data_IF_160135587597
#
_entry.id   IF_160135587597
#
_cell.length_a   1.000
_cell.length_b   1.000
_cell.length_c   1.000
_cell.angle_alpha   90.00
_cell.angle_beta   90.00
_cell.angle_gamma   90.00
#
_symmetry.space_group_name_H-M   'P 1'
#
loop_
_entity.id
_entity.type
_entity.pdbx_description
1 polymer ?
#
# COMPACT_ATOMS: atom_id res chain seq x y z
N UNK A 1 15.42 25.59 -38.11
CA UNK A 1 16.32 25.07 -36.76
C UNK A 1 14.97 25.50 -35.74
N UNK A 2 14.40 24.81 -35.30
CA UNK A 2 13.44 24.45 -34.27
C UNK A 2 14.16 24.65 -32.67
N UNK A 3 13.95 26.65 -32.18
CA UNK A 3 14.38 26.93 -31.08
C UNK A 3 14.23 25.76 -29.62
N UNK A 4 14.93 25.24 -29.19
CA UNK A 4 15.08 24.56 -27.90
C UNK A 4 14.50 26.05 -26.70
N UNK A 5 13.27 26.03 -25.98
CA UNK A 5 12.75 26.75 -25.23
C UNK A 5 14.42 26.75 -24.16
N UNK A 6 14.79 28.23 -23.48
CA UNK A 6 15.70 28.27 -22.36
C UNK A 6 15.36 27.77 -21.17
N UNK A 7 15.85 26.53 -20.67
CA UNK A 7 15.44 26.46 -18.86
C UNK A 7 15.28 26.80 -17.98
N UNK A 8 16.08 28.05 -18.28
CA UNK A 8 16.18 29.15 -17.49
C UNK A 8 14.98 30.19 -17.07
N UNK A 9 14.17 30.43 -18.49
CA UNK A 9 13.12 31.28 -18.01
C UNK A 9 11.83 31.15 -17.81
N UNK A 10 11.66 31.85 -16.55
CA UNK A 10 10.15 31.50 -15.89
C UNK A 10 9.18 31.71 -16.63
N UNK A 11 8.91 30.59 -17.85
CA UNK A 11 7.73 30.60 -17.89
C UNK A 11 6.64 30.42 -17.35
N UNK A 12 6.01 30.38 -16.48
CA UNK A 12 4.38 29.78 -15.59
C UNK A 12 4.28 28.90 -16.01
N UNK A 13 4.87 27.55 -15.41
CA UNK A 13 4.51 26.08 -15.21
C UNK A 13 3.50 25.90 -16.60
N UNK A 14 3.19 25.24 -17.74
CA UNK A 14 2.44 24.77 -18.63
C UNK A 14 1.64 25.18 -18.58
N UNK A 15 0.38 25.72 -18.65
CA UNK A 15 -0.92 26.33 -18.23
C UNK A 15 -1.80 25.44 -19.32
N UNK A 16 -1.66 24.14 -19.48
CA UNK A 16 -3.12 23.37 -20.10
C UNK A 16 -4.02 23.14 -19.49
N UNK A 17 -4.04 23.41 -18.05
CA UNK A 17 -5.27 23.44 -17.01
C UNK A 17 -5.05 24.46 -16.11
N UNK A 18 -5.85 25.49 -16.17
CA UNK A 18 -6.50 26.31 -14.78
C UNK A 18 -6.50 24.97 -13.46
N UNK A 19 -6.23 25.22 -12.29
CA UNK A 19 -6.08 24.74 -11.09
C UNK A 19 -7.46 24.55 -11.05
N UNK A 20 -8.23 24.69 -11.92
CA UNK A 20 -10.20 24.59 -11.83
C UNK A 20 -10.48 23.16 -11.31
N UNK A 21 -11.11 23.09 -10.51
CA UNK A 21 -11.28 21.46 -10.07
C UNK A 21 -12.30 20.93 -10.90
N UNK A 22 -11.66 19.33 -11.44
CA UNK A 22 -12.66 18.56 -12.01
C UNK A 22 -13.90 17.68 -11.47
N UNK A 23 -15.02 17.49 -11.76
CA UNK A 23 -15.85 17.40 -11.32
C UNK A 23 -16.51 15.72 -12.27
N UNK A 24 -16.68 14.97 -11.38
CA UNK A 24 -17.31 13.80 -11.74
C UNK A 24 -18.81 13.68 -12.32
N UNK A 25 -19.08 13.26 -13.89
CA UNK A 25 -20.45 13.68 -14.18
C UNK A 25 -20.83 12.55 -15.28
N UNK A 26 -22.39 12.20 -15.02
CA UNK A 26 -22.34 11.02 -15.98
C UNK A 26 -21.38 9.98 -16.38
N UNK A 27 -20.22 9.51 -15.12
CA UNK A 27 -19.30 8.66 -15.52
C UNK A 27 -18.24 8.62 -16.14
N UNK A 28 -18.02 10.39 -16.48
CA UNK A 28 -16.84 10.99 -16.77
C UNK A 28 -16.17 11.76 -16.11
N UNK A 29 -15.08 12.46 -16.09
CA UNK A 29 -14.24 13.32 -15.36
C UNK A 29 -14.70 14.83 -16.56
N UNK A 30 -15.22 15.86 -15.93
CA UNK A 30 -15.33 16.78 -16.93
C UNK A 30 -14.68 18.09 -16.24
N UNK A 31 -14.51 18.94 -17.27
CA UNK A 31 -13.69 20.41 -16.13
C UNK A 31 -14.64 21.32 -16.39
N UNK A 32 -14.22 22.53 -15.83
CA UNK A 32 -15.62 23.65 -16.13
C UNK A 32 -16.28 23.92 -16.90
N UNK A 33 -16.08 23.91 -18.12
CA UNK A 33 -16.98 23.89 -19.45
C UNK A 33 -17.32 22.37 -19.81
N UNK A 34 -17.61 21.91 -19.52
CA UNK A 34 -17.99 20.29 -19.30
C UNK A 34 -17.40 19.30 -20.84
N UNK A 35 -16.36 20.13 -20.92
CA UNK A 35 -15.47 19.17 -22.12
C UNK A 35 -14.90 17.35 -20.89
N UNK A 36 -14.97 16.58 -21.46
CA UNK A 36 -14.61 15.11 -21.18
C UNK A 36 -13.14 15.65 -21.39
N UNK A 37 -12.48 15.15 -19.95
CA UNK A 37 -10.79 15.15 -20.12
C UNK A 37 -10.32 13.91 -19.72
N UNK A 38 -9.44 13.31 -20.11
CA UNK A 38 -8.52 12.33 -20.44
C UNK A 38 -7.18 12.74 -19.17
N UNK A 39 -6.99 12.02 -18.52
CA UNK A 39 -5.96 12.23 -17.61
C UNK A 39 -4.79 11.08 -18.01
N UNK A 40 -3.53 11.62 -17.71
CA UNK A 40 -2.23 10.96 -17.75
C UNK A 40 -1.73 10.76 -16.86
N UNK A 41 -1.84 9.34 -16.15
CA UNK A 41 -0.94 9.89 -14.35
C UNK A 41 0.10 8.86 -14.50
N UNK A 42 0.98 9.37 -13.55
CA UNK A 42 2.32 8.44 -13.14
C UNK A 42 2.18 7.81 -11.50
N UNK A 43 2.56 6.77 -11.41
CA UNK A 43 2.09 6.30 -10.16
C UNK A 43 3.15 6.79 -9.34
N UNK A 44 3.17 6.89 -8.33
CA UNK A 44 4.30 7.77 -7.11
C UNK A 44 4.37 6.99 -6.12
N UNK A 45 5.25 5.53 -6.24
CA UNK A 45 5.01 4.59 -5.33
C UNK A 45 7.04 4.81 -5.07
N UNK A 46 7.58 5.22 -5.38
CA UNK A 46 9.36 5.41 -4.44
C UNK A 46 9.06 4.17 -3.75
N UNK A 47 10.12 4.60 -2.78
CA UNK A 47 9.99 3.44 -2.12
C UNK A 47 9.26 2.92 -1.03
N UNK A 48 7.39 3.59 -1.25
CA UNK A 48 6.76 2.75 -0.66
C UNK A 48 6.19 1.21 -0.67
N UNK A 49 6.87 0.26 -2.02
CA UNK A 49 6.70 -0.75 -2.72
C UNK A 49 8.11 -1.58 -2.31
N UNK A 50 7.70 -2.48 -1.81
CA UNK A 50 9.10 -3.92 -1.82
C UNK A 50 8.88 -5.17 -2.93
N UNK A 51 9.97 -5.17 -3.09
CA UNK A 51 11.45 -5.09 -3.07
C UNK A 51 11.78 -3.66 -3.71
N UNK A 52 13.09 -3.04 -2.50
CA UNK A 52 13.69 -1.84 -3.42
C UNK A 52 14.58 -1.92 -4.40
N UNK A 53 14.19 -2.29 -5.57
CA UNK A 53 14.90 -2.22 -6.77
C UNK A 53 15.82 -1.26 -6.37
N UNK A 54 16.73 -1.19 -6.54
CA UNK A 54 18.47 0.08 -6.74
C UNK A 54 18.39 0.11 -8.25
N UNK A 55 17.81 1.42 -8.42
CA UNK A 55 18.07 1.44 -9.98
C UNK A 55 19.35 1.85 -10.26
N UNK A 56 19.86 0.96 -11.03
CA UNK A 56 21.66 0.57 -10.81
C UNK A 56 22.22 2.17 -11.70
N UNK A 57 21.14 2.36 -12.46
CA UNK A 57 21.59 3.57 -12.57
C UNK A 57 21.71 4.78 -12.25
N UNK A 58 22.31 4.50 -11.09
CA UNK A 58 22.23 6.43 -10.12
C UNK A 58 23.80 5.67 -9.68
N UNK A 59 23.92 4.80 -9.38
CA UNK A 59 25.20 4.09 -8.97
C UNK A 59 26.35 4.05 -9.61
N UNK A 60 26.56 3.64 -11.07
CA UNK A 60 27.58 4.04 -12.21
C UNK A 60 27.87 5.74 -12.42
N UNK A 61 26.84 6.40 -12.20
CA UNK A 61 27.44 7.78 -12.37
C UNK A 61 27.78 8.70 -10.93
N UNK A 62 27.94 7.72 -9.61
CA UNK A 62 28.55 8.38 -8.68
C UNK A 62 29.36 7.45 -8.30
N UNK A 63 30.03 6.49 -9.20
CA UNK A 63 30.99 5.58 -8.85
C UNK A 63 32.40 6.20 -9.67
N UNK A 64 31.82 6.92 -10.95
CA UNK A 64 33.36 7.38 -11.94
C UNK A 64 32.99 9.22 -12.09
N UNK A 65 33.70 10.21 -11.50
CA UNK A 65 33.71 10.73 -12.10
C UNK A 65 34.41 11.47 -12.75
N UNK A 66 35.40 10.59 -13.64
CA UNK A 66 36.49 10.58 -14.69
C UNK A 66 36.01 10.35 -16.15
N UNK A 67 34.96 9.93 -16.48
CA UNK A 67 34.34 10.12 -17.98
C UNK A 67 33.71 10.97 -18.33
N UNK A 68 34.34 11.90 -18.74
CA UNK A 68 33.69 12.75 -19.27
C UNK A 68 34.52 12.43 -20.74
N UNK A 69 33.48 12.65 -22.35
CA UNK A 69 33.32 11.84 -23.34
C UNK A 69 33.28 10.55 -24.04
N UNK A 70 31.92 10.06 -24.12
CA UNK A 70 31.75 9.00 -25.39
C UNK A 70 30.43 9.20 -25.03
N UNK A 71 29.63 9.68 -25.97
CA UNK A 71 28.19 9.34 -26.52
C UNK A 71 27.61 8.06 -26.29
N UNK A 72 26.46 7.82 -25.70
CA UNK A 72 26.13 6.50 -26.37
C UNK A 72 25.49 6.45 -27.05
N UNK A 73 26.23 5.46 -27.96
CA UNK A 73 25.79 4.95 -29.30
C UNK A 73 24.30 4.32 -28.80
N UNK A 74 22.71 4.42 -29.38
CA UNK A 74 21.79 4.16 -29.00
C UNK A 74 21.72 2.30 -29.57
N UNK A 75 22.09 1.49 -28.52
CA UNK A 75 21.55 0.35 -29.62
C UNK A 75 20.47 -0.95 -28.18
N UNK A 76 19.23 -0.63 -28.51
CA UNK A 76 18.42 -1.86 -28.32
C UNK A 76 17.89 -1.81 -26.36
N UNK A 77 16.23 -1.02 -26.93
CA UNK A 77 15.47 -1.71 -25.86
C UNK A 77 14.41 -2.19 -26.63
N UNK A 78 13.88 -3.49 -25.95
CA UNK A 78 13.20 -4.89 -26.66
C UNK A 78 13.81 -5.34 -27.25
N UNK A 79 13.52 -6.87 -26.83
CA UNK A 79 13.76 -7.53 -27.59
C UNK A 79 13.97 -9.91 -26.91
N UNK A 80 13.27 -10.68 -27.38
CA UNK A 80 13.66 -11.93 -26.69
C UNK A 80 14.65 -12.97 -27.61
N UNK A 81 15.06 -13.59 -26.81
CA UNK A 81 15.89 -15.16 -27.02
C UNK A 81 16.97 -15.36 -28.21
N UNK A 82 17.89 -15.94 -27.93
CA UNK A 82 17.69 -17.40 -27.25
C UNK A 82 19.00 -17.94 -26.70
N UNK A 83 19.36 -18.98 -25.89
CA UNK A 83 20.15 -19.67 -25.23
C UNK A 83 21.20 -19.76 -25.89
N UNK A 84 22.39 -20.18 -25.36
CA UNK A 84 23.20 -20.53 -25.55
C UNK A 84 24.20 -21.17 -24.60
N UNK A 85 24.67 -22.48 -23.98
CA UNK A 85 25.44 -23.31 -23.21
C UNK A 85 26.75 -22.32 -23.36
N UNK A 86 27.28 -22.59 -22.16
CA UNK A 86 28.98 -22.97 -21.88
C UNK A 86 29.02 -23.05 -20.66
N UNK A 87 30.20 -24.46 -20.33
CA UNK A 87 30.69 -25.00 -19.05
C UNK A 87 31.74 -24.14 -18.89
N UNK A 88 31.66 -23.87 -17.68
CA UNK A 88 33.36 -23.93 -17.09
C UNK A 88 33.41 -24.19 -15.41
N UNK A 89 34.01 -25.25 -15.10
CA UNK A 89 34.23 -25.79 -13.61
C UNK A 89 35.35 -24.77 -13.44
N UNK A 90 35.17 -24.42 -12.16
CA UNK A 90 36.36 -24.67 -11.34
C UNK A 90 36.36 -24.67 -9.51
N UNK A 91 37.02 -26.08 -9.18
CA UNK A 91 37.70 -26.31 -8.43
C UNK A 91 37.96 -25.62 -7.11
N UNK A 92 37.46 -26.71 -6.04
CA UNK A 92 37.28 -26.54 -4.69
C UNK A 92 39.13 -26.49 -4.16
N UNK A 93 39.35 -25.32 -3.65
CA UNK A 93 40.95 -25.57 -2.89
C UNK A 93 40.54 -24.84 -1.42
N UNK A 94 40.43 -25.66 -0.22
CA UNK A 94 40.81 -25.97 0.83
C UNK A 94 42.23 -25.44 1.11
N UNK A 95 42.05 -24.04 1.89
CA UNK A 95 43.30 -24.01 3.33
C UNK A 95 43.27 -23.73 4.42
N UNK A 96 43.31 -24.27 4.97
CA UNK A 96 42.74 -23.54 6.58
C UNK A 96 44.25 -22.59 7.57
N UNK A 97 44.11 -21.84 7.71
CA UNK A 97 45.11 -21.17 8.78
C UNK A 97 43.82 -20.51 9.95
N UNK A 98 44.25 -20.50 11.48
CA UNK A 98 43.74 -19.81 12.24
C UNK A 98 44.39 -18.55 12.76
N UNK A 99 43.67 -17.42 12.84
CA UNK A 99 44.19 -16.27 13.63
C UNK A 99 43.02 -15.75 14.17
N UNK A 100 42.85 -15.38 15.40
CA UNK A 100 42.35 -14.69 16.38
C UNK A 100 42.98 -12.75 15.78
N UNK A 101 42.35 -12.47 15.24
CA UNK A 101 42.11 -10.65 15.28
C UNK A 101 40.51 -10.20 15.38
N UNK A 102 40.74 -9.58 16.96
CA UNK A 102 39.28 -9.04 16.63
C UNK A 102 39.25 -7.24 15.99
N UNK A 103 37.88 -8.01 14.72
CA UNK A 103 37.92 -6.96 14.19
C UNK A 103 36.17 -6.02 14.84
N UNK A 104 36.71 -5.33 14.70
CA UNK A 104 35.29 -3.98 15.56
C UNK A 104 35.49 -3.22 14.12
N UNK A 105 35.12 -3.93 12.95
CA UNK A 105 34.38 -3.17 11.69
C UNK A 105 33.21 -2.91 12.24
N UNK A 106 32.73 -1.56 12.38
CA UNK A 106 31.84 -1.18 12.15
C UNK A 106 31.26 -0.74 10.75
N UNK A 107 30.79 -1.56 10.16
CA UNK A 107 30.38 -2.02 8.68
C UNK A 107 29.12 -0.61 8.60
N UNK A 108 29.64 0.92 8.29
CA UNK A 108 28.48 2.12 7.94
C UNK A 108 27.81 1.89 6.98
N UNK A 109 26.96 1.14 7.34
CA UNK A 109 25.67 1.28 6.28
C UNK A 109 25.38 2.09 5.62
N UNK A 110 25.63 2.26 4.31
CA UNK A 110 25.17 3.63 3.74
C UNK A 110 23.64 3.93 4.34
N UNK A 111 23.38 4.82 4.87
CA UNK A 111 21.98 5.67 5.44
C UNK A 111 21.58 6.25 3.75
N UNK A 112 20.69 5.56 3.96
CA UNK A 112 19.62 6.25 2.34
C UNK A 112 19.56 7.75 3.10
N UNK A 113 19.54 8.83 2.13
CA UNK A 113 18.67 10.20 2.12
C UNK A 113 18.04 10.19 2.40
N UNK A 114 17.60 10.92 3.90
CA UNK A 114 16.41 11.21 4.77
C UNK A 114 16.22 10.56 5.90
N UNK A 115 16.98 8.87 6.21
CA UNK A 115 16.81 8.17 7.20
C UNK A 115 16.74 9.05 8.50
N UNK A 116 15.58 9.08 9.05
CA UNK A 116 16.22 9.25 10.67
C UNK A 116 16.67 8.23 11.70
N UNK A 117 17.38 8.58 12.34
CA UNK A 117 18.26 7.82 13.10
C UNK A 117 16.92 6.97 14.19
N UNK A 118 17.21 5.72 14.33
CA UNK A 118 16.48 4.59 15.30
C UNK A 118 15.27 4.08 14.86
N UNK A 119 14.49 5.08 13.76
CA UNK A 119 13.17 4.77 13.19
C UNK A 119 13.32 3.76 12.37
N UNK A 120 12.32 2.63 12.60
CA UNK A 120 12.62 1.53 11.89
C UNK A 120 11.46 1.36 10.39
N UNK A 121 11.91 1.22 9.04
CA UNK A 121 11.76 0.93 7.93
C UNK A 121 11.22 -0.35 7.49
N UNK A 122 9.75 -0.25 6.85
CA UNK A 122 9.16 -0.95 6.06
C UNK A 122 10.21 -2.09 4.91
N UNK A 123 11.24 -1.26 4.16
CA UNK A 123 12.12 -2.04 3.34
C UNK A 123 13.44 -2.53 4.32
N UNK A 124 13.97 -2.05 5.58
CA UNK A 124 15.07 -2.57 6.46
C UNK A 124 14.69 -3.72 6.67
N UNK A 125 16.54 -5.29 6.33
CA UNK A 125 16.08 -5.89 6.55
C UNK A 125 16.02 -6.21 8.17
N UNK A 126 17.48 -5.06 8.84
CA UNK A 126 17.26 -5.36 10.62
C UNK A 126 15.68 -4.82 10.89
N UNK A 127 15.03 -5.50 11.48
CA UNK A 127 14.03 -5.32 12.43
C UNK A 127 12.54 -5.67 10.99
N UNK A 128 12.81 -6.36 10.24
CA UNK A 128 11.98 -6.04 9.03
C UNK A 128 10.64 -7.08 9.83
N UNK A 129 10.53 -8.28 11.17
CA UNK A 129 9.56 -8.11 11.60
C UNK A 129 8.79 -7.33 12.80
N UNK A 130 9.37 -6.04 12.80
CA UNK A 130 9.42 -5.36 14.07
C UNK A 130 8.08 -4.39 13.13
N UNK A 131 6.92 -5.22 12.82
CA UNK A 131 5.83 -3.78 12.01
C UNK A 131 5.50 -3.26 12.98
N UNK A 132 5.03 -3.51 13.95
CA UNK A 132 3.92 -2.21 14.80
C UNK A 132 5.01 -0.91 15.33
N UNK A 133 6.21 -0.73 15.11
CA UNK A 133 6.67 0.52 15.06
C UNK A 133 7.52 0.86 14.03
N UNK A 134 7.17 0.85 12.78
CA UNK A 134 7.51 1.47 11.37
C UNK A 134 6.91 2.29 11.16
N UNK A 135 8.00 3.60 10.21
CA UNK A 135 7.43 4.82 9.57
C UNK A 135 7.19 4.35 8.22
N UNK A 136 6.50 5.23 7.93
CA UNK A 136 6.37 5.53 6.24
C UNK A 136 6.92 6.92 5.80
N UNK A 137 6.73 7.61 7.06
CA UNK A 137 7.19 9.37 6.85
C UNK A 137 8.46 9.30 5.44
N UNK A 138 8.44 10.17 5.26
CA UNK A 138 9.69 10.62 3.90
C UNK A 138 9.42 9.30 2.64
N UNK A 139 8.46 8.43 2.72
CA UNK A 139 7.69 8.15 1.47
C UNK A 139 6.98 7.96 0.90
N UNK A 140 6.80 8.66 -0.74
CA UNK A 140 7.91 7.68 -1.81
C UNK A 140 9.21 8.30 -1.55
N UNK A 141 9.63 9.75 -1.09
CA UNK A 141 10.86 10.34 -1.11
C UNK A 141 10.76 11.68 -0.01
N UNK A 142 11.92 12.21 0.42
CA UNK A 142 11.98 13.36 1.61
C UNK A 142 11.00 14.69 0.97
N UNK A 143 10.62 15.42 1.35
CA UNK A 143 9.51 17.10 1.70
C UNK A 143 10.92 17.87 0.42
N UNK A 144 11.88 17.31 0.69
CA UNK A 144 13.34 18.55 0.15
C UNK A 144 13.34 18.10 -1.03
N UNK A 145 13.57 16.58 -1.56
CA UNK A 145 13.34 16.05 -3.01
C UNK A 145 11.73 16.23 -3.78
N UNK A 146 10.55 16.13 -3.18
CA UNK A 146 9.20 16.45 -3.46
C UNK A 146 9.15 17.52 -4.70
N UNK A 147 9.66 18.47 -3.77
CA UNK A 147 10.01 20.27 -4.67
C UNK A 147 10.32 19.65 -6.56
N UNK A 148 11.39 19.24 -6.13
CA UNK A 148 12.31 18.66 -7.57
C UNK A 148 11.62 17.89 -8.60
N UNK A 149 11.31 16.86 -7.79
CA UNK A 149 10.28 15.67 -8.62
C UNK A 149 9.08 16.15 -8.90
N UNK A 150 8.05 16.65 -8.18
CA UNK A 150 7.19 17.37 -8.85
C UNK A 150 7.09 18.32 -9.77
N UNK A 151 8.03 19.57 -9.45
CA UNK A 151 8.47 20.36 -10.69
C UNK A 151 8.83 19.57 -12.05
N UNK A 152 9.35 18.61 -12.11
CA UNK A 152 10.27 17.95 -13.48
C UNK A 152 8.73 17.29 -14.04
N UNK A 153 8.21 16.59 -13.19
CA UNK A 153 6.91 15.85 -13.20
C UNK A 153 5.95 17.14 -14.31
N UNK A 154 5.86 17.74 -13.53
CA UNK A 154 5.29 19.12 -14.15
C UNK A 154 5.57 20.00 -15.45
N UNK A 155 7.53 20.11 -15.31
CA UNK A 155 7.52 20.61 -16.58
C UNK A 155 7.86 19.61 -18.01
N UNK A 156 7.44 18.32 -17.45
CA UNK A 156 7.43 16.92 -18.55
C UNK A 156 5.80 16.95 -18.94
N UNK A 157 4.97 17.94 -18.33
CA UNK A 157 3.55 18.04 -18.89
C UNK A 157 2.65 16.69 -18.32
N UNK A 158 3.46 16.04 -17.20
CA UNK A 158 2.28 15.22 -16.44
C UNK A 158 1.93 15.77 -15.65
N UNK A 159 0.07 15.38 -15.53
CA UNK A 159 -1.15 16.00 -15.35
C UNK A 159 -2.06 15.56 -13.53
N UNK A 160 -0.99 14.20 -13.76
CA UNK A 160 -1.97 13.60 -12.95
C UNK A 160 -1.15 12.71 -11.98
N UNK A 161 -1.38 12.71 -10.32
CA UNK A 161 -0.45 11.74 -9.96
C UNK A 161 -0.97 10.47 -9.35
N UNK A 162 -0.63 9.34 -9.25
CA UNK A 162 -1.77 8.44 -8.53
C UNK A 162 -0.82 8.35 -7.19
N UNK A 163 -0.67 8.60 -5.93
CA UNK A 163 -0.20 9.08 -4.86
C UNK A 163 -0.78 7.42 -4.18
N UNK A 164 0.17 6.63 -3.48
CA UNK A 164 0.56 5.29 -2.92
C UNK A 164 0.14 5.44 -1.58
N UNK A 165 -0.32 4.89 -1.03
CA UNK A 165 -0.69 5.14 0.65
C UNK A 165 -1.24 3.66 0.87
N UNK A 166 0.15 2.92 1.31
CA UNK A 166 -0.56 1.73 2.29
C UNK A 166 -1.22 1.78 3.46
N UNK A 167 -2.47 0.58 3.73
CA UNK A 167 -2.84 0.65 5.10
C UNK A 167 -2.07 0.68 6.27
N UNK A 168 -0.87 0.06 5.74
CA UNK A 168 0.13 -0.19 7.04
C UNK A 168 0.68 1.15 6.90
N UNK A 169 0.88 1.86 6.51
CA UNK A 169 1.58 3.48 6.64
C UNK A 169 0.62 4.26 7.33
N UNK A 170 -0.99 3.89 7.35
CA UNK A 170 -2.10 4.67 8.54
C UNK A 170 -2.04 3.83 9.72
N UNK A 171 -1.78 2.53 9.58
CA UNK A 171 -2.44 1.70 10.75
C UNK A 171 -1.28 0.40 11.28
N UNK A 172 0.18 0.80 11.08
CA UNK A 172 0.64 -0.07 11.44
C UNK A 172 0.83 -0.98 12.73
N UNK A 173 0.50 0.03 13.62
CA UNK A 173 0.39 -0.19 15.19
C UNK A 173 -0.41 -1.35 15.34
N UNK A 174 -1.98 -1.60 14.74
CA UNK A 174 -3.29 -1.89 14.75
C UNK A 174 -3.64 -1.64 16.11
N UNK A 175 -5.05 -2.82 16.37
CA UNK A 175 -5.76 -1.91 17.28
C UNK A 175 -5.11 -2.58 18.58
N UNK A 176 -5.32 -1.54 19.59
CA UNK A 176 -5.34 -2.06 21.17
C UNK A 176 -5.68 -2.98 21.64
N UNK A 177 -6.43 -3.87 21.53
CA UNK A 177 -6.85 -5.28 21.78
C UNK A 177 -6.02 -6.30 21.52
N UNK A 178 -4.41 -6.17 20.54
CA UNK A 178 -3.28 -6.87 20.80
C UNK A 178 -2.24 -6.65 21.60
N UNK A 179 -2.18 -6.80 23.10
CA UNK A 179 -1.42 -7.25 23.65
C UNK A 179 -0.75 -5.84 24.47
N UNK A 180 -0.25 -5.67 25.67
CA UNK A 180 0.34 -4.75 26.67
C UNK A 180 -0.44 -3.26 27.13
N UNK A 181 -1.19 -3.54 28.12
CA UNK A 181 -1.22 -2.19 28.29
C UNK A 181 -0.35 -1.32 29.09
N UNK A 182 0.02 -0.35 28.45
CA UNK A 182 1.38 0.19 29.45
C UNK A 182 0.15 1.74 30.28
N UNK A 183 0.15 1.56 31.02
CA UNK A 183 -0.76 2.66 32.10
C UNK A 183 -0.63 4.10 31.94
N UNK A 184 0.67 4.77 30.73
CA UNK A 184 0.07 5.85 30.25
C UNK A 184 -0.93 5.30 29.18
N UNK A 185 -1.03 4.49 28.60
CA UNK A 185 -2.61 4.45 27.71
C UNK A 185 -3.60 4.31 28.46
N UNK A 186 -3.98 4.65 29.44
CA UNK A 186 -5.25 4.02 30.14
C UNK A 186 -6.19 5.36 30.09
N UNK A 187 -5.45 6.36 29.64
CA UNK A 187 -5.91 8.01 29.58
C UNK A 187 -6.74 7.72 28.40
N UNK A 188 -5.90 7.19 27.29
CA UNK A 188 -6.34 7.28 26.13
C UNK A 188 -7.78 6.88 25.55
N UNK A 189 -8.62 5.94 27.12
CA UNK A 189 -9.68 5.06 25.97
C UNK A 189 -10.36 5.89 26.33
N UNK A 190 -10.96 6.60 26.68
CA UNK A 190 -12.27 7.33 26.32
C UNK A 190 -12.59 7.92 25.17
N UNK A 191 -11.73 8.82 24.13
CA UNK A 191 -11.74 9.59 23.18
C UNK A 191 -11.44 9.05 21.98
N UNK A 192 -11.04 7.47 21.84
CA UNK A 192 -10.56 7.00 20.54
C UNK A 192 -11.01 6.15 19.66
N UNK A 193 -11.41 6.62 18.23
CA UNK A 193 -12.12 5.62 17.10
C UNK A 193 -11.25 4.71 17.00
N UNK A 194 -11.68 3.43 16.54
CA UNK A 194 -11.39 1.74 16.21
C UNK A 194 -10.05 2.27 15.44
N UNK A 195 -8.62 2.07 16.19
CA UNK A 195 -7.61 2.68 15.83
C UNK A 195 -6.36 2.73 16.27
N UNK A 196 -5.06 2.51 16.09
CA UNK A 196 -4.02 3.48 16.12
C UNK A 196 -3.40 4.48 15.02
N UNK A 197 -3.99 5.22 14.73
CA UNK A 197 -3.22 5.64 13.21
C UNK A 197 -2.34 6.64 13.35
N UNK A 198 -1.07 6.22 12.31
CA UNK A 198 -0.04 6.96 12.32
C UNK A 198 -0.29 8.74 11.89
N UNK A 199 -0.31 9.77 12.85
CA UNK A 199 -0.49 11.34 12.52
C UNK A 199 0.73 11.94 11.92
N UNK A 200 2.11 11.12 12.07
CA UNK A 200 3.53 11.78 11.81
C UNK A 200 3.04 11.20 10.49
N UNK A 201 3.20 10.07 9.67
CA UNK A 201 2.84 9.70 8.31
C UNK A 201 1.63 10.55 7.64
N UNK A 202 0.61 11.00 8.29
CA UNK A 202 -0.55 11.56 7.73
C UNK A 202 -0.39 13.00 7.56
N UNK A 203 0.60 13.58 8.46
CA UNK A 203 0.84 14.54 8.40
C UNK A 203 2.15 15.29 7.25
N UNK A 204 3.26 13.88 7.29
CA UNK A 204 3.82 14.31 6.02
C UNK A 204 3.30 14.35 4.52
N UNK A 205 1.99 13.37 5.07
CA UNK A 205 1.36 13.12 3.64
C UNK A 205 0.69 14.39 2.98
N UNK A 206 0.01 15.33 3.83
CA UNK A 206 -0.25 16.50 3.54
C UNK A 206 0.36 17.37 3.04
N UNK A 207 1.46 17.81 4.24
CA UNK A 207 2.46 18.41 3.24
C UNK A 207 3.21 17.95 1.94
N UNK A 208 3.41 16.55 1.66
CA UNK A 208 3.76 16.34 0.55
C UNK A 208 2.62 16.73 -1.07
N UNK A 209 1.04 16.34 -0.54
CA UNK A 209 0.36 16.99 -1.26
C UNK A 209 0.15 18.64 -1.10
N UNK A 210 0.51 19.11 -0.26
CA UNK A 210 0.59 20.92 -0.60
C UNK A 210 2.04 21.23 -1.43
N UNK A 211 2.94 20.72 -1.43
CA UNK A 211 4.16 20.72 -2.29
C UNK A 211 3.40 20.13 -4.27
N UNK A 212 2.45 19.22 -4.36
CA UNK A 212 1.57 19.13 -5.41
C UNK A 212 1.31 19.80 -5.89
N UNK A 213 0.48 20.47 -4.78
CA UNK A 213 -0.35 21.78 -4.87
C UNK A 213 0.21 22.95 -5.52
N UNK A 214 1.09 22.92 -5.36
CA UNK A 214 2.30 24.36 -5.72
C UNK A 214 2.58 24.18 -7.24
N UNK A 215 2.40 22.78 -7.86
CA UNK A 215 2.60 22.59 -9.25
C UNK A 215 1.46 22.55 -9.88
N UNK A 216 0.11 22.68 -9.27
CA UNK A 216 -0.85 22.31 -9.74
C UNK A 216 -1.36 20.66 -10.58
N UNK A 217 -0.67 19.62 -9.17
CA UNK A 217 -0.79 18.47 -10.13
C UNK A 217 -1.82 18.11 -9.31
N UNK A 218 -2.32 17.03 -9.60
CA UNK A 218 -3.73 16.43 -9.62
C UNK A 218 -3.43 15.29 -9.33
N UNK A 219 -3.82 14.74 -7.89
CA UNK A 219 -3.87 13.40 -7.13
C UNK A 219 -4.62 12.93 -6.39
N UNK A 220 -4.71 11.55 -7.63
CA UNK A 220 -5.60 10.38 -7.11
C UNK A 220 -4.85 9.70 -5.55
N UNK A 221 -5.64 9.83 -4.60
CA UNK A 221 -4.67 8.40 -3.18
C UNK A 221 -5.70 7.04 -3.56
N UNK A 222 -4.40 6.44 -3.63
CA UNK A 222 -4.75 5.15 -3.88
C UNK A 222 -4.30 4.09 -2.50
N UNK A 223 -5.82 3.40 -2.02
CA UNK A 223 -5.55 2.77 -1.10
C UNK A 223 -4.38 1.41 -1.77
N UNK A 224 -3.16 1.00 -1.52
CA UNK A 224 -2.42 0.67 -2.31
C UNK A 224 -2.12 -1.05 -2.03
N UNK A 225 -2.12 -1.36 -2.44
CA UNK A 225 -2.08 -3.29 -2.20
C UNK A 225 -1.23 -4.22 -3.45
N UNK A 226 -0.42 -4.99 -2.97
CA UNK A 226 0.04 -5.87 -3.93
C UNK A 226 0.31 -7.21 -2.54
N UNK A 227 0.00 -8.13 -3.14
CA UNK A 227 0.10 -9.46 -2.71
C UNK A 227 -0.21 -9.53 -1.02
N UNK A 228 -1.37 -9.00 -0.58
CA UNK A 228 -1.47 -8.43 0.39
C UNK A 228 -0.47 -7.50 1.58
N UNK A 229 0.64 -8.06 1.64
CA UNK A 229 1.63 -7.72 2.84
C UNK A 229 2.96 -7.95 2.44
N UNK A 230 4.01 -6.81 3.07
CA UNK A 230 4.71 -6.81 2.75
C UNK A 230 5.88 -8.38 3.39
N UNK A 231 5.16 -8.52 4.32
CA UNK A 231 5.44 -10.46 4.65
C UNK A 231 4.74 -11.30 3.97
N UNK A 232 4.15 -10.94 3.29
CA UNK A 232 3.76 -12.08 2.05
C UNK A 232 4.04 -11.55 0.43
N UNK A 233 5.23 -10.94 0.44
CA UNK A 233 6.17 -10.32 -0.84
C UNK A 233 5.21 -9.39 -1.23
N UNK A 234 4.11 -9.11 -1.34
CA UNK A 234 3.93 -7.58 -1.78
C UNK A 234 4.17 -6.34 -1.07
N UNK A 235 3.49 -5.56 -0.53
CA UNK A 235 2.32 -4.05 0.35
C UNK A 235 1.37 -4.01 0.76
N UNK A 236 1.10 -2.98 1.18
CA UNK A 236 -0.27 -2.64 1.73
C UNK A 236 -0.79 -2.61 3.15
N UNK A 237 -1.28 -4.55 3.06
CA UNK A 237 -2.20 -4.36 4.58
C UNK A 237 -0.64 -4.56 5.68
N UNK A 238 -0.92 -4.29 7.02
CA UNK A 238 -0.46 -4.20 7.80
C UNK A 238 -0.01 -5.91 8.50
N UNK A 239 0.75 -5.91 9.04
CA UNK A 239 1.67 -7.05 9.74
C UNK A 239 0.23 -7.78 11.04
N UNK A 240 0.22 -6.98 11.52
CA UNK A 240 -1.27 -7.34 12.61
C UNK A 240 -2.35 -8.03 12.05
N UNK A 241 -2.76 -7.65 10.64
CA UNK A 241 -3.67 -9.12 10.20
C UNK A 241 -3.28 -10.23 10.04
N UNK A 242 -2.22 -10.81 8.74
CA UNK A 242 -1.52 -11.78 9.32
C UNK A 242 -1.40 -12.35 10.89
N UNK A 243 -1.05 -11.67 11.82
CA UNK A 243 -1.45 -12.18 13.37
C UNK A 243 -2.56 -12.36 13.59
N UNK A 244 -3.36 -11.69 13.62
CA UNK A 244 -4.80 -11.81 13.43
C UNK A 244 -5.47 -13.10 12.93
N UNK A 245 -5.01 -13.57 12.13
CA UNK A 245 -5.42 -14.83 11.01
C UNK A 245 -4.67 -16.38 11.57
N UNK A 246 -4.30 -15.74 12.62
CA UNK A 246 -3.03 -16.83 13.37
C UNK A 246 -2.05 -16.97 12.59
N UNK A 247 -1.45 -15.98 11.15
CA UNK A 247 -0.43 -16.56 10.77
C UNK A 247 1.01 -15.96 11.12
N UNK A 248 1.99 -17.16 11.62
CA UNK A 248 3.41 -16.90 11.69
C UNK A 248 4.27 -16.18 10.15
N UNK A 249 4.41 -15.16 10.73
CA UNK A 249 4.97 -14.68 9.27
C UNK A 249 6.42 -14.84 9.26
N UNK A 250 7.03 -15.09 10.61
CA UNK A 250 8.70 -15.62 10.31
C UNK A 250 8.58 -17.17 9.79
N UNK A 251 7.38 -18.10 9.42
CA UNK A 251 7.31 -19.15 8.66
C UNK A 251 6.97 -19.45 7.29
N UNK A 252 6.89 -18.29 6.55
CA UNK A 252 5.90 -18.42 5.60
C UNK A 252 7.00 -18.76 4.23
N UNK A 253 8.24 -18.17 4.63
CA UNK A 253 9.43 -19.44 3.65
C UNK A 253 9.58 -20.29 3.31
N UNK A 254 9.55 -21.03 4.86
CA UNK A 254 9.84 -22.73 5.20
C UNK A 254 8.35 -23.33 4.84
N UNK A 255 7.20 -22.69 4.64
CA UNK A 255 6.15 -23.75 4.32
C UNK A 255 5.78 -23.48 2.85
N UNK A 256 6.67 -22.19 2.02
CA UNK A 256 6.38 -21.69 0.71
C UNK A 256 5.22 -21.67 0.87
N UNK A 257 4.54 -20.69 1.60
CA UNK A 257 3.20 -19.65 2.06
C UNK A 257 3.47 -18.07 1.47
N UNK A 258 4.50 -17.54 1.36
CA UNK A 258 4.97 -16.62 0.67
C UNK A 258 6.50 -16.93 -0.03
N UNK A 259 7.08 -16.16 -1.27
CA UNK A 259 8.48 -15.85 -1.61
C UNK A 259 8.58 -14.41 -1.11
N UNK A 260 9.51 -13.95 -0.14
CA UNK A 260 9.83 -12.78 0.09
C UNK A 260 11.10 -12.55 -0.14
N UNK A 261 11.29 -11.32 -0.79
CA UNK A 261 12.72 -10.74 -1.06
C UNK A 261 13.60 -10.37 0.53
N UNK A 262 13.19 -9.71 1.30
CA UNK A 262 13.84 -10.08 2.37
C UNK A 262 14.09 -10.60 3.42
N UNK A 263 13.88 -12.67 2.75
CA UNK A 263 14.34 -13.78 3.32
C UNK A 263 14.82 -14.16 2.37
N UNK A 264 15.36 -14.10 1.63
CA UNK A 264 16.24 -14.59 0.64
C UNK A 264 17.41 -14.63 0.67
N UNK A 265 18.11 -15.61 0.70
CA UNK A 265 19.89 -15.77 1.04
C UNK A 265 20.66 -14.81 0.11
N UNK A 266 20.07 -15.26 -1.35
CA UNK A 266 20.97 -14.92 -2.53
C UNK A 266 20.00 -13.51 -3.16
N UNK A 267 20.12 -12.41 -3.31
CA UNK A 267 19.08 -11.72 -3.65
C UNK A 267 19.49 -11.04 -5.21
N UNK A 268 20.57 -11.52 -5.55
CA UNK A 268 21.01 -10.91 -6.89
C UNK A 268 20.16 -12.17 -7.80
N UNK A 269 20.02 -12.87 -7.20
CA UNK A 269 19.00 -14.37 -8.02
C UNK A 269 17.72 -14.19 -8.24
N UNK A 270 17.41 -13.61 -7.34
CA UNK A 270 15.82 -13.13 -6.86
C UNK A 270 15.28 -13.03 -8.86
N UNK A 271 14.27 -14.17 -8.99
CA UNK A 271 13.66 -14.20 -10.12
C UNK A 271 12.97 -13.17 -9.79
N UNK A 272 12.88 -12.41 -11.52
CA UNK A 272 12.11 -11.16 -12.18
C UNK A 272 10.69 -11.36 -12.07
N UNK A 273 10.11 -10.64 -11.57
CA UNK A 273 8.65 -10.48 -11.65
C UNK A 273 7.95 -11.96 -10.50
N UNK A 274 8.95 -12.30 -9.72
CA UNK A 274 8.39 -13.52 -8.98
C UNK A 274 7.15 -13.39 -7.93
N UNK A 275 7.13 -12.17 -7.70
CA UNK A 275 6.38 -10.95 -6.52
C UNK A 275 4.52 -11.76 -7.18
N UNK A 276 4.49 -12.15 -7.81
CA UNK A 276 3.31 -11.09 -8.29
C UNK A 276 2.43 -13.33 -8.21
N UNK A 277 3.45 -14.48 -7.93
CA UNK A 277 3.02 -15.59 -7.80
C UNK A 277 2.27 -15.47 -6.45
N UNK A 278 2.85 -14.42 -5.58
CA UNK A 278 2.25 -14.53 -3.79
C UNK A 278 0.36 -14.42 -4.08
N UNK A 279 0.29 -13.97 -4.99
CA UNK A 279 -0.86 -13.92 -4.48
C UNK A 279 -2.26 -15.44 -4.96
N UNK A 280 -1.31 -16.14 -5.39
CA UNK A 280 -1.85 -17.31 -5.16
C UNK A 280 -1.47 -18.65 -4.08
N UNK A 281 -0.41 -18.27 -3.57
CA UNK A 281 0.03 -19.00 -2.70
C UNK A 281 -0.47 -18.36 -1.40
N UNK A 282 -0.59 -19.74 0.13
CA UNK A 282 -1.44 -20.04 1.14
C UNK A 282 -1.66 -18.36 1.87
N UNK A 283 -0.63 -17.88 1.81
CA UNK A 283 -0.70 -16.89 3.08
C UNK A 283 -1.38 -15.12 2.54
N UNK A 284 -1.10 -14.79 1.06
CA UNK A 284 -1.97 -13.64 0.04
C UNK A 284 -3.60 -14.27 0.12
N UNK A 285 -3.56 -15.74 -0.65
CA UNK A 285 -4.94 -16.45 -1.06
C UNK A 285 -5.52 -16.14 0.33
N UNK A 286 -5.25 -17.02 1.56
CA UNK A 286 -6.22 -16.88 2.51
C UNK A 286 -6.61 -15.48 3.50
N UNK A 287 -5.66 -14.56 3.68
CA UNK A 287 -6.62 -13.53 3.82
C UNK A 287 -6.96 -12.46 2.99
N UNK A 288 -7.00 -12.24 1.62
CA UNK A 288 -7.97 -12.42 0.38
C UNK A 288 -9.42 -13.16 0.78
N UNK A 289 -9.10 -13.93 0.98
CA UNK A 289 -10.37 -15.02 1.47
C UNK A 289 -11.42 -14.95 2.20
N UNK A 290 -10.93 -14.21 3.46
CA UNK A 290 -10.88 -13.72 4.89
C UNK A 290 -11.50 -12.52 4.94
N UNK A 291 -10.84 -11.28 4.15
CA UNK A 291 -11.26 -10.22 3.65
C UNK A 291 -12.64 -9.83 3.20
N UNK A 292 -12.85 -10.64 1.78
CA UNK A 292 -13.60 -10.88 1.01
C UNK A 292 -15.07 -11.47 1.28
N UNK A 293 -14.87 -12.73 2.43
CA UNK A 293 -15.97 -13.64 2.63
C UNK A 293 -15.28 -14.59 3.40
N UNK A 294 -14.79 -14.40 4.64
CA UNK A 294 -14.88 -14.80 5.87
C UNK A 294 -15.56 -15.20 6.31
N UNK A 295 -16.96 -14.69 5.91
CA UNK A 295 -18.49 -15.01 6.90
C UNK A 295 -19.18 -16.04 6.33
N UNK A 296 -18.60 -16.60 4.86
CA UNK A 296 -19.14 -17.54 4.06
C UNK A 296 -17.77 -19.00 3.95
N UNK A 297 -16.34 -18.80 4.24
CA UNK A 297 -15.38 -19.62 4.39
C UNK A 297 -14.92 -20.08 5.23
N UNK A 298 -15.06 -18.82 6.75
CA UNK A 298 -14.70 -18.90 8.09
C UNK A 298 -15.19 -18.24 8.80
N UNK A 299 -16.52 -18.71 8.85
CA UNK A 299 -17.92 -18.75 9.78
C UNK A 299 -17.52 -18.20 11.55
N UNK A 300 -16.40 -19.04 11.51
CA UNK A 300 -16.10 -19.40 13.28
C UNK A 300 -15.09 -18.68 13.28
N UNK A 301 -14.22 -18.01 12.47
CA UNK A 301 -13.20 -17.10 12.76
C UNK A 301 -13.58 -15.56 13.49
N UNK A 302 -13.54 -15.76 14.39
CA UNK A 302 -14.53 -14.32 15.08
C UNK A 302 -13.26 -13.75 16.00
N UNK A 303 -13.44 -12.55 16.21
CA UNK A 303 -12.49 -11.25 16.71
C UNK A 303 -13.57 -10.86 18.29
N UNK A 304 -12.89 -10.87 19.17
CA UNK A 304 -13.62 -10.41 20.80
C UNK A 304 -13.62 -9.03 20.46
N UNK A 305 -15.05 -8.27 20.65
CA UNK A 305 -14.94 -6.81 20.31
C UNK A 305 -14.66 -6.80 22.38
N UNK A 306 -13.74 -5.46 22.09
CA UNK A 306 -13.80 -4.36 22.83
C UNK A 306 -15.03 -3.79 23.11
N UNK A 307 -15.30 -3.30 24.14
CA UNK A 307 -16.30 -2.07 24.46
C UNK A 307 -16.48 -1.27 23.41
N UNK A 308 -15.20 -0.51 22.60
CA UNK A 308 -15.24 0.13 21.53
C UNK A 308 -15.67 -0.07 20.02
N UNK A 309 -15.30 -1.13 19.60
CA UNK A 309 -15.56 -1.35 18.32
C UNK A 309 -17.40 -2.18 18.37
N UNK A 310 -17.72 -2.35 19.64
CA UNK A 310 -19.06 -2.86 19.06
C UNK A 310 -20.11 -1.19 19.82
N UNK A 311 -19.78 -0.48 20.07
CA UNK A 311 -20.19 0.87 20.11
C UNK A 311 -20.06 1.91 18.48
N UNK A 312 -18.68 0.88 17.76
CA UNK A 312 -18.51 1.87 15.91
C UNK A 312 -19.82 0.82 15.61
N UNK A 313 -19.44 -0.59 15.06
CA UNK A 313 -20.54 -1.27 14.52
C UNK A 313 -21.82 -0.81 15.19
N UNK A 314 -22.26 -0.44 16.49
CA UNK A 314 -23.52 0.37 16.65
C UNK A 314 -24.14 1.52 16.09
N UNK A 315 -23.02 2.19 15.61
CA UNK A 315 -23.01 3.27 14.58
C UNK A 315 -22.78 2.83 13.06
N UNK A 316 -22.14 2.25 12.98
CA UNK A 316 -22.46 1.50 11.36
C UNK A 316 -24.22 1.38 10.95
N UNK A 317 -24.34 0.82 11.61
CA UNK A 317 -25.77 -0.12 11.75
C UNK A 317 -26.87 0.92 12.24
N UNK A 318 -26.84 2.00 13.06
CA UNK A 318 -27.40 2.66 13.28
C UNK A 318 -27.74 4.13 11.73
N UNK A 319 -25.89 4.67 10.97
CA UNK A 319 -26.64 5.06 9.56
C UNK A 319 -26.82 4.52 8.59
N UNK A 320 -26.97 2.79 8.75
CA UNK A 320 -27.76 1.97 7.37
C UNK A 320 -28.98 2.07 7.84
N UNK A 321 -29.66 1.67 9.68
CA UNK A 321 -31.02 1.64 9.73
C UNK A 321 -31.65 3.59 9.39
N UNK A 322 -30.58 4.49 9.72
CA UNK A 322 -31.31 5.65 9.53
C UNK A 322 -31.35 5.68 8.71
N UNK A 323 -30.97 5.69 7.14
CA UNK A 323 -30.75 5.76 5.71
C UNK A 323 -32.44 4.65 5.15
N UNK A 324 -32.73 3.72 5.61
CA UNK A 324 -34.21 2.85 5.74
C UNK A 324 -34.82 3.85 6.32
N UNK A 325 -34.55 4.50 7.34
CA UNK A 325 -35.86 5.56 7.57
C UNK A 325 -36.07 6.59 7.65
N UNK A 326 -35.01 7.21 6.32
CA UNK A 326 -34.84 8.11 5.63
C UNK A 326 -36.02 8.08 4.52
N UNK A 327 -35.70 6.74 3.76
CA UNK A 327 -36.44 5.79 2.77
C UNK A 327 -38.01 6.02 2.89
N UNK A 328 -37.95 6.00 4.55
CA UNK A 328 -40.03 5.74 4.70
C UNK A 328 -40.66 6.90 4.88
N UNK A 329 -39.80 7.76 4.77
CA UNK A 329 -40.45 9.32 5.48
C UNK A 329 -40.45 10.88 4.38
N UNK A 330 -40.17 10.00 3.30
CA UNK A 330 -40.63 11.71 2.00
C UNK A 330 -41.44 11.22 1.03
N UNK A 331 -42.54 12.44 1.18
CA UNK A 331 -44.03 12.38 0.15
C UNK A 331 -43.31 12.49 -1.19
N UNK A 332 -43.79 11.38 -1.99
CA UNK A 332 -44.36 11.65 -2.87
C UNK A 332 -42.96 10.83 -4.02
N UNK A 333 -42.41 9.64 -3.60
CA UNK A 333 -42.23 8.41 -4.38
C UNK A 333 -41.16 8.13 -5.23
N UNK A 334 -39.95 9.67 -5.53
CA UNK A 334 -39.07 9.46 -6.07
C UNK A 334 -37.70 8.96 -5.52
N UNK A 335 -37.31 7.92 -5.62
CA UNK A 335 -36.24 6.97 -5.38
C UNK A 335 -35.52 7.92 -5.62
N UNK A 336 -34.13 8.82 -5.04
CA UNK A 336 -32.79 9.23 -5.02
C UNK A 336 -32.01 7.63 -5.26
N UNK A 337 -31.09 7.44 -5.94
CA UNK A 337 -30.60 6.62 -6.44
C UNK A 337 -29.34 6.54 -5.11
N UNK A 338 -29.06 5.62 -4.43
CA UNK A 338 -28.16 5.49 -3.04
C UNK A 338 -26.49 5.36 -3.98
N UNK A 339 -25.86 6.14 -3.37
CA UNK A 339 -24.21 5.31 -3.72
C UNK A 339 -23.84 4.47 -3.33
N UNK A 340 -24.55 3.66 -2.37
CA UNK A 340 -24.84 2.67 -1.62
C UNK A 340 -25.64 1.34 -2.40
N UNK A 341 -25.94 1.32 -3.22
CA UNK A 341 -26.85 0.05 -4.35
C UNK A 341 -26.04 -1.26 -3.82
N UNK A 342 -25.29 -1.12 -3.07
CA UNK A 342 -24.27 -2.83 -3.33
C UNK A 342 -23.73 -2.79 -2.15
N UNK A 343 -24.33 -2.50 -0.79
CA UNK A 343 -23.90 -2.94 0.14
C UNK A 343 -25.03 -3.73 0.71
N UNK A 344 -24.32 -5.05 0.40
CA UNK A 344 -25.69 -6.31 1.21
C UNK A 344 -26.28 -5.91 2.50
N UNK A 345 -27.28 -5.85 2.63
CA UNK A 345 -27.66 -5.99 3.95
C UNK A 345 -26.76 -6.56 5.17
N UNK A 346 -26.79 -6.43 6.36
CA UNK A 346 -25.97 -6.66 7.19
C UNK A 346 -26.69 -8.23 7.53
N UNK A 347 -26.23 -9.37 7.04
CA UNK A 347 -27.28 -10.61 7.11
C UNK A 347 -27.87 -10.42 8.91
N UNK A 348 -28.93 -10.92 9.04
CA UNK A 348 -29.36 -11.42 10.11
C UNK A 348 -28.60 -12.26 11.17
N UNK A 349 -27.16 -13.02 10.84
CA UNK A 349 -26.41 -13.62 11.40
C UNK A 349 -25.62 -12.64 12.35
N UNK A 350 -25.65 -11.64 11.90
CA UNK A 350 -24.65 -10.68 12.56
C UNK A 350 -25.10 -9.86 13.69
N UNK A 351 -26.62 -9.65 13.99
CA UNK A 351 -27.48 -9.76 15.19
C UNK A 351 -26.91 -10.31 16.31
N UNK A 352 -26.67 -11.77 16.03
CA UNK A 352 -26.27 -12.89 17.18
C UNK A 352 -25.08 -12.75 17.37
N UNK A 353 -24.06 -12.09 16.72
CA UNK A 353 -22.59 -12.01 16.85
C UNK A 353 -22.51 -10.99 17.73
N UNK A 354 -23.16 -10.01 17.37
CA UNK A 354 -22.65 -8.58 18.04
C UNK A 354 -23.33 -8.31 19.75
N UNK A 355 -24.33 -9.77 19.66
CA UNK A 355 -24.71 -9.90 20.88
C UNK A 355 -24.44 -10.52 22.06
N UNK A 356 -22.77 -11.32 21.09
CA UNK A 356 -21.86 -12.33 21.95
C UNK A 356 -20.45 -11.46 21.84
N UNK A 357 -20.44 -10.50 22.01
CA UNK A 357 -19.39 -9.32 22.08
C UNK A 357 -17.91 -9.71 21.10
N UNK A 358 -18.43 -10.37 19.97
CA UNK A 358 -17.57 -11.00 18.79
C UNK A 358 -18.36 -10.75 17.95
N UNK A 359 -17.17 -10.35 16.38
CA UNK A 359 -17.63 -9.69 15.33
C UNK A 359 -16.97 -11.09 14.08
N UNK A 360 -17.06 -11.52 12.80
CA UNK A 360 -16.52 -11.72 11.96
C UNK A 360 -15.16 -11.17 11.45
N UNK A 361 -14.08 -11.90 11.29
CA UNK A 361 -12.82 -11.56 10.80
C UNK A 361 -13.11 -10.74 9.82
N UNK A 362 -13.85 -10.98 8.83
CA UNK A 362 -14.23 -10.23 7.76
C UNK A 362 -14.40 -9.44 7.64
N UNK A 363 -15.54 -8.66 8.75
CA UNK A 363 -15.75 -7.46 9.45
C UNK A 363 -14.88 -6.32 10.16
N UNK A 364 -14.06 -7.26 10.72
CA UNK A 364 -13.01 -6.43 11.36
C UNK A 364 -11.67 -5.94 10.60
N UNK A 365 -11.41 -6.92 9.64
CA UNK A 365 -10.66 -6.49 8.83
C UNK A 365 -11.09 -5.24 7.83
N UNK A 366 -12.56 -5.53 7.54
CA UNK A 366 -12.78 -4.12 6.72
C UNK A 366 -13.51 -3.14 7.02
N UNK A 367 -13.73 -3.18 8.51
CA UNK A 367 -14.33 -1.85 9.68
C UNK A 367 -12.45 -0.95 9.73
N UNK A 368 -11.39 -1.88 9.96
CA UNK A 368 -9.89 -0.92 10.08
C UNK A 368 -9.52 -0.51 9.19
N UNK A 369 -9.76 -1.24 8.12
CA UNK A 369 -9.52 -0.46 6.75
C UNK A 369 -10.11 0.37 6.22
N UNK A 370 -11.55 0.61 6.21
CA UNK A 370 -12.48 1.76 6.01
C UNK A 370 -12.08 2.80 6.72
N UNK A 371 -12.20 2.07 8.25
CA UNK A 371 -12.02 3.44 9.03
C UNK A 371 -10.22 4.61 9.02
N UNK A 372 -9.33 3.44 8.60
CA UNK A 372 -8.07 4.13 8.48
C UNK A 372 -8.04 5.37 7.31
N UNK A 373 -8.96 4.80 6.08
CA UNK A 373 -8.69 5.87 4.67
C UNK A 373 -10.39 6.82 5.29
N UNK A 374 -11.08 6.93 6.05
CA UNK A 374 -12.18 7.68 6.37
C UNK A 374 -11.43 8.34 7.73
N UNK A 375 -10.13 7.84 8.25
CA UNK A 375 -9.61 9.10 9.15
C UNK A 375 -8.58 9.82 8.27
N UNK A 376 -7.95 9.16 7.18
CA UNK A 376 -7.32 10.55 6.34
C UNK A 376 -7.83 11.07 5.61
N UNK A 377 -8.97 10.70 5.15
CA UNK A 377 -10.23 11.05 4.34
C UNK A 377 -10.38 13.01 5.24
N UNK A 378 -11.02 12.40 6.34
CA UNK A 378 -11.38 13.40 7.69
C UNK A 378 -9.85 14.31 7.96
N UNK A 379 -8.93 14.01 7.89
CA UNK A 379 -7.57 14.99 7.90
C UNK A 379 -7.15 15.89 6.87
N UNK A 380 -7.55 15.40 5.88
CA UNK A 380 -7.68 16.70 4.67
C UNK A 380 -8.33 17.57 5.07
N UNK A 381 -10.00 16.89 4.89
CA UNK A 381 -10.87 17.82 5.15
C UNK A 381 -10.65 18.97 6.29
N UNK A 382 -10.30 18.33 7.07
CA UNK A 382 -10.15 19.45 8.77
C UNK A 382 -8.42 20.50 8.14
N UNK A 383 -7.59 20.05 7.32
CA UNK A 383 -6.78 21.05 6.94
C UNK A 383 -7.13 21.88 5.76
N UNK A 384 -7.94 21.61 4.79
CA UNK A 384 -8.65 22.39 3.79
C UNK A 384 -9.72 23.13 4.61
N UNK A 385 -10.45 23.58 5.71
CA UNK A 385 -10.91 24.07 6.22
C UNK A 385 -10.36 25.35 6.98
N UNK A 386 -9.03 24.47 7.78
CA UNK A 386 -8.18 25.08 8.56
C UNK A 386 -7.57 26.29 7.15
N UNK A 387 -7.11 26.16 5.95
CA UNK A 387 -6.47 26.57 5.33
C UNK A 387 -7.30 27.26 4.29
N UNK A 388 -8.38 27.48 4.46
CA UNK A 388 -8.97 28.33 3.63
C UNK A 388 -9.34 29.88 4.78
N UNK A 389 -9.37 29.11 5.94
CA UNK A 389 -9.32 30.37 7.11
C UNK A 389 -8.00 30.76 7.36
N UNK A 390 -6.93 30.46 7.01
CA UNK A 390 -5.58 31.64 6.47
C UNK A 390 -5.34 31.86 5.27
N UNK A 391 -6.42 32.17 4.35
CA UNK A 391 -6.05 32.11 2.31
C UNK A 391 -4.63 31.32 2.14
N UNK A 392 -4.44 30.01 2.94
CA UNK A 392 -3.64 28.96 2.56
C UNK A 392 -4.22 28.18 1.41
N UNK A 393 -3.38 27.26 0.61
CA UNK A 393 -3.57 26.27 -0.34
C UNK A 393 -4.25 24.79 0.10
N UNK A 394 -6.05 25.61 0.24
CA UNK A 394 -6.85 24.06 0.11
C UNK A 394 -6.56 23.06 -0.49
N UNK A 395 -6.09 21.84 -0.11
CA UNK A 395 -6.14 20.34 -1.46
C UNK A 395 -7.43 19.89 -1.58
N UNK A 396 -8.08 20.16 -1.47
CA UNK A 396 -9.90 19.91 -1.95
C UNK A 396 -10.25 20.96 -2.77
N UNK A 397 -9.77 22.06 -2.57
CA UNK A 397 -10.48 23.61 -3.21
C UNK A 397 -9.97 23.92 -4.32
N UNK A 398 -8.55 23.66 -4.34
CA UNK A 398 -7.48 23.73 -5.24
C UNK A 398 -7.57 23.06 -6.58
N UNK A 399 -8.49 21.82 -6.08
CA UNK A 399 -8.42 20.48 -7.14
C UNK A 399 -7.19 19.97 -7.14
N UNK A 400 -6.48 19.74 -6.01
CA UNK A 400 -5.07 18.74 -6.05
C UNK A 400 -5.63 17.55 -5.52
N UNK A 401 -6.24 17.43 -4.22
CA UNK A 401 -6.89 16.18 -4.12
C UNK A 401 -8.02 15.87 -4.94
N UNK A 402 -8.17 15.17 -6.01
CA UNK A 402 -9.26 14.48 -6.66
C UNK A 402 -10.28 13.48 -5.91
N UNK A 403 -9.44 12.62 -5.26
CA UNK A 403 -10.32 11.94 -4.97
C UNK A 403 -9.59 10.64 -4.32
N UNK A 404 -10.12 9.47 -3.64
CA UNK A 404 -9.57 8.07 -3.52
C UNK A 404 -10.51 6.99 -4.20
N UNK A 405 -9.19 5.76 -4.27
CA UNK A 405 -9.32 5.08 -5.27
C UNK A 405 -10.25 3.71 -3.97
N UNK A 406 -10.51 2.84 -4.38
CA UNK A 406 -11.15 1.71 -2.95
C UNK A 406 -10.10 1.22 -2.94
N UNK A 407 -9.45 0.14 -3.26
CA UNK A 407 -8.84 -0.78 -3.16
C UNK A 407 -7.47 -0.55 -4.64
N UNK A 408 -6.21 -0.61 -4.40
CA UNK A 408 -5.64 -1.55 -5.64
C UNK A 408 -5.77 -3.16 -5.43
N UNK A 409 -5.82 -3.44 -7.23
CA UNK A 409 -5.76 -4.71 -7.54
C UNK A 409 -6.19 -5.91 -6.91
N UNK A 410 -7.24 -5.94 -6.06
CA UNK A 410 -8.03 -6.90 -5.43
C UNK A 410 -7.87 -8.05 -5.91
N UNK A 411 -7.39 -9.42 -5.31
CA UNK A 411 -7.12 -10.36 -5.47
C UNK A 411 -8.58 -11.27 -5.00
N UNK A 412 -9.02 -12.35 -5.37
CA UNK A 412 -10.31 -12.97 -5.35
C UNK A 412 -9.46 -14.36 -4.28
N UNK A 413 -8.44 -14.29 -4.12
CA UNK A 413 -8.22 -15.28 -2.75
C UNK A 413 -8.64 -16.58 -3.66
N UNK A 414 -9.00 -17.61 -2.61
CA UNK A 414 -9.65 -18.66 -2.90
C UNK A 414 -11.03 -18.55 -3.60
N UNK A 415 -11.62 -17.33 -3.82
CA UNK A 415 -12.92 -17.33 -4.41
C UNK A 415 -13.15 -17.76 -5.83
N UNK A 416 -13.80 -18.53 -6.31
CA UNK A 416 -14.48 -19.05 -7.58
C UNK A 416 -13.15 -20.19 -8.16
N UNK A 417 -12.36 -20.73 -7.01
CA UNK A 417 -11.38 -21.71 -6.93
C UNK A 417 -12.30 -23.44 -6.98
N UNK A 418 -12.95 -24.28 -8.38
CA UNK A 418 -13.83 -25.04 -8.13
C UNK A 418 -13.06 -26.52 -7.73
N UNK A 419 -12.02 -26.10 -7.61
CA UNK A 419 -10.55 -27.67 -7.32
C UNK A 419 -9.23 -27.21 -6.24
N UNK A 420 -9.57 -27.70 -4.90
CA UNK A 420 -8.49 -26.81 -4.25
C UNK A 420 -7.00 -27.74 -4.27
N UNK A 421 -6.83 -28.74 -5.13
CA UNK A 421 -6.35 -29.85 -5.65
C UNK A 421 -5.38 -29.57 -6.59
N UNK A 422 -5.91 -28.65 -7.40
CA UNK A 422 -5.62 -27.65 -9.05
C UNK A 422 -4.68 -26.48 -8.47
N UNK A 423 -3.89 -25.85 -8.94
CA UNK A 423 -3.70 -24.54 -9.32
C UNK A 423 -4.81 -23.85 -10.01
N UNK A 424 -5.76 -22.59 -9.75
CA UNK A 424 -6.29 -22.25 -10.71
C UNK A 424 -5.40 -22.21 -12.19
N UNK A 425 -6.15 -22.35 -13.18
CA UNK A 425 -5.29 -21.65 -14.68
C UNK A 425 -5.28 -20.59 -15.12
N UNK A 426 -4.09 -19.80 -13.91
CA UNK A 426 -3.22 -18.79 -14.52
C UNK A 426 -1.70 -19.28 -14.67
N UNK A 427 -1.80 -20.20 -15.96
CA UNK A 427 -0.39 -20.55 -16.40
C UNK A 427 0.73 -19.90 -15.83
N UNK A 428 0.71 -18.53 -16.31
CA UNK A 428 1.68 -17.27 -16.91
C UNK A 428 2.31 -16.79 -15.71
N UNK A 429 1.56 -17.15 -14.04
CA UNK A 429 2.15 -16.63 -12.40
C UNK A 429 2.47 -17.52 -11.72
N UNK A 430 3.34 -18.82 -12.52
CA UNK A 430 3.54 -19.65 -11.62
C UNK A 430 5.30 -19.51 -11.72
N UNK A 431 6.08 -18.65 -11.25
CA UNK A 431 7.36 -18.93 -10.61
C UNK A 431 7.65 -19.16 -9.79
N UNK A 432 8.97 -20.20 -9.81
CA UNK A 432 9.18 -20.93 -8.68
C UNK A 432 8.21 -22.05 -8.07
N UNK A 433 8.22 -22.33 -6.76
CA UNK A 433 7.35 -23.61 -5.84
C UNK A 433 6.15 -22.91 -5.68
N UNK A 434 5.28 -23.60 -6.88
CA UNK A 434 3.34 -23.08 -6.36
C UNK A 434 2.77 -24.40 -5.84
N UNK A 435 3.27 -24.80 -4.43
CA UNK A 435 1.90 -25.59 -4.00
C UNK A 435 0.67 -25.47 -4.82
N UNK A 436 -0.14 -26.44 -4.30
CA UNK A 436 -1.79 -26.84 -5.17
C UNK A 436 -2.07 -25.53 -3.61
N UNK A 437 -3.34 -25.46 -3.65
CA UNK A 437 -3.90 -24.90 -2.32
C UNK A 437 -3.57 -26.07 -0.91
N UNK A 438 -4.19 -26.79 -1.32
CA UNK A 438 -4.57 -28.60 -0.20
C UNK A 438 -2.67 -28.48 0.35
N UNK A 439 -1.99 -28.19 -0.31
CA UNK A 439 -0.52 -28.52 -0.44
C UNK A 439 -0.03 -27.74 0.50
N UNK A 440 -0.08 -25.89 0.11
CA UNK A 440 -0.23 -25.07 0.86
C UNK A 440 -0.76 -25.49 2.24
N UNK A 441 -2.24 -25.58 2.34
CA UNK A 441 -2.37 -25.58 3.61
C UNK A 441 -1.86 -26.95 4.40
N UNK A 442 -1.32 -28.40 3.78
CA UNK A 442 -1.12 -29.02 4.83
C UNK A 442 0.11 -28.74 5.12
N UNK A 443 1.45 -27.84 4.45
CA UNK A 443 2.81 -27.34 4.85
C UNK A 443 2.65 -26.75 5.60
N UNK A 444 1.60 -25.47 5.69
CA UNK A 444 1.37 -24.85 6.84
C UNK A 444 1.07 -25.23 8.23
N UNK A 445 0.20 -26.84 8.34
CA UNK A 445 -0.08 -27.41 9.29
C UNK A 445 1.06 -28.09 9.81
N UNK A 446 2.05 -27.97 9.15
CA UNK A 446 3.54 -29.17 9.74
C UNK A 446 4.00 -29.90 8.80
N UNK A 447 2.96 -30.45 7.92
CA UNK A 447 3.07 -31.91 7.14
C UNK A 447 3.82 -32.04 6.19
N UNK A 448 4.40 -32.23 5.86
CA UNK A 448 5.30 -32.24 4.68
C UNK A 448 5.25 -34.25 3.83
#
# INVERSE_FOLDING_TARGET
MTHIPDPTTAFGHGFAWDSSRLIAKDGWIVDPQNRVVILHGINVSGGTKMPFYRAFAAEDAAANPSQSSKTPTAQAFYGAAPSTTETSERVISASSSSSKAADDETLMESRSIGEVPNVIYSYKEKHFYEHRHVSFVNRPFTLQEADMHFERLARWGSQCLRILVPWEALEHTGPLDFGVISLKRLFLRITLPSGIYDEDYIDYLLSLLQVAAKYKLKCFLDPHVDCWSRFTGGCGMPGWTLELAGIDMTKLDQTAAAVVHNTQTDKDDFPKMIWCTNNIKLAAATMYTLFFAGQVFAPRATVPLSTTVLNHLRRLHSTVVSDEAYRRGVDGGIRAPSPIQNLTSIPRADHEFVQRGQVNIQHFLQGHYIEAFAHLAKRIHDHDAKALSKGEVALIASGTVMGFETMNEPSPGYLNHPDLNKLLELADLHIGTCPTPVQGMELAQGRQ
#
